data_IF_839913174802
#
_entry.id   IF_839913174802
#
_cell.length_a   1.000
_cell.length_b   1.000
_cell.length_c   1.000
_cell.angle_alpha   90.00
_cell.angle_beta   90.00
_cell.angle_gamma   90.00
#
_symmetry.space_group_name_H-M   'P 1'
#
loop_
_entity.id
_entity.type
_entity.pdbx_description
1 polymer ?
#
# COMPACT_ATOMS: atom_id res chain seq x y z
N UNK A 1 -3.03 -10.94 -15.24
CA UNK A 1 -1.93 -11.69 -14.76
C UNK A 1 -2.57 -12.43 -13.80
N UNK A 2 -1.87 -13.68 -14.37
CA UNK A 2 -2.21 -15.16 -14.10
C UNK A 2 -1.67 -14.93 -12.69
N UNK A 3 -1.90 -14.82 -11.37
CA UNK A 3 -1.22 -14.40 -9.77
C UNK A 3 -1.60 -15.77 -9.13
N UNK A 4 -0.13 -16.56 -8.76
CA UNK A 4 0.24 -17.32 -7.58
C UNK A 4 -0.57 -16.87 -6.22
N UNK A 5 -1.74 -17.03 -6.06
CA UNK A 5 -2.32 -16.01 -4.68
C UNK A 5 -2.18 -17.10 -3.09
N UNK A 6 -1.96 -18.29 -3.40
CA UNK A 6 -1.14 -18.95 -2.72
C UNK A 6 0.02 -18.16 -1.85
N UNK A 7 1.14 -18.59 -3.08
CA UNK A 7 2.32 -18.42 -2.94
C UNK A 7 2.42 -16.71 -2.49
N UNK A 8 1.62 -15.98 -2.98
CA UNK A 8 1.67 -15.00 -2.61
C UNK A 8 1.02 -14.13 -0.92
N UNK A 9 0.17 -15.57 -0.79
CA UNK A 9 -0.15 -14.79 0.74
C UNK A 9 0.70 -15.74 2.29
N UNK A 10 1.38 -16.62 1.06
CA UNK A 10 2.63 -17.23 2.02
C UNK A 10 3.43 -16.17 2.28
N UNK A 11 3.94 -15.53 1.53
CA UNK A 11 4.38 -14.20 1.47
C UNK A 11 4.27 -12.83 2.10
N UNK A 12 3.02 -12.49 1.89
CA UNK A 12 2.65 -11.64 3.13
C UNK A 12 2.48 -12.12 4.81
N UNK A 13 2.20 -13.05 4.82
CA UNK A 13 2.23 -13.89 6.29
C UNK A 13 3.30 -14.51 6.79
N UNK A 14 4.22 -14.81 5.87
CA UNK A 14 5.57 -15.33 6.51
C UNK A 14 6.37 -14.47 7.89
N UNK A 15 7.70 -15.30 8.71
CA UNK A 15 8.33 -14.29 9.28
C UNK A 15 9.17 -14.26 8.38
N UNK A 16 10.28 -13.62 9.46
CA UNK A 16 11.55 -13.12 8.99
C UNK A 16 12.46 -14.09 8.75
N UNK A 17 12.21 -15.41 9.33
CA UNK A 17 13.53 -16.39 9.38
C UNK A 17 12.50 -17.32 7.96
N UNK A 18 11.50 -17.70 7.90
CA UNK A 18 10.75 -18.17 6.66
C UNK A 18 11.28 -17.32 5.45
N UNK A 19 10.82 -16.04 5.57
CA UNK A 19 11.24 -15.49 4.08
C UNK A 19 12.81 -15.44 3.56
N UNK A 20 13.68 -15.35 4.46
CA UNK A 20 15.03 -15.54 4.27
C UNK A 20 15.42 -17.07 3.85
N UNK A 21 14.30 -17.97 4.07
CA UNK A 21 14.80 -19.54 3.64
C UNK A 21 14.08 -19.59 2.07
N UNK A 22 12.55 -18.67 2.17
CA UNK A 22 12.53 -18.83 0.73
C UNK A 22 12.88 -17.71 -0.25
N UNK A 23 14.00 -17.16 0.72
CA UNK A 23 14.93 -15.84 -0.21
C UNK A 23 15.83 -17.19 -1.17
N UNK A 24 16.56 -17.82 0.00
CA UNK A 24 17.92 -18.67 0.04
C UNK A 24 17.36 -19.58 -1.38
N UNK A 25 16.20 -20.25 -1.81
CA UNK A 25 15.90 -21.43 -2.62
C UNK A 25 15.49 -20.01 -3.59
N UNK A 26 14.99 -19.56 -3.89
CA UNK A 26 14.35 -18.65 -5.20
C UNK A 26 16.21 -18.01 -5.42
N UNK A 27 17.28 -17.90 -4.68
CA UNK A 27 18.71 -16.79 -5.30
C UNK A 27 18.73 -15.50 -4.84
N UNK A 28 17.56 -15.55 -3.90
CA UNK A 28 17.40 -13.46 -3.35
C UNK A 28 18.01 -13.02 -2.49
N UNK A 29 18.34 -12.34 -1.99
CA UNK A 29 19.81 -11.51 -1.09
C UNK A 29 18.74 -11.88 0.33
N UNK A 30 19.29 -12.04 0.95
CA UNK A 30 18.44 -12.36 2.52
C UNK A 30 18.39 -10.65 3.30
N UNK A 31 18.90 -9.76 2.55
CA UNK A 31 19.32 -8.87 3.06
C UNK A 31 18.31 -7.96 3.99
N UNK A 32 18.45 -7.03 5.03
CA UNK A 32 17.30 -6.43 5.18
C UNK A 32 16.09 -6.15 6.00
N UNK A 33 15.26 -5.61 6.40
CA UNK A 33 14.16 -5.82 7.05
C UNK A 33 12.98 -6.46 6.42
N UNK A 34 12.08 -7.09 6.97
CA UNK A 34 10.69 -8.01 6.79
C UNK A 34 10.10 -7.55 5.69
N UNK A 35 9.88 -6.44 5.71
CA UNK A 35 9.11 -5.83 4.48
C UNK A 35 9.61 -5.53 3.18
N UNK A 36 11.29 -5.30 3.44
CA UNK A 36 11.96 -5.39 2.13
C UNK A 36 12.05 -6.09 1.41
N UNK A 37 12.38 -7.41 2.52
CA UNK A 37 12.80 -9.22 1.97
C UNK A 37 11.17 -9.86 0.83
N UNK A 38 10.07 -9.35 1.95
CA UNK A 38 8.95 -9.23 1.22
C UNK A 38 9.18 -8.75 -0.52
N UNK A 39 8.81 -7.33 -0.19
CA UNK A 39 8.90 -6.89 -1.51
C UNK A 39 10.08 -7.57 -2.88
N UNK A 40 11.21 -8.03 -2.33
CA UNK A 40 11.85 -8.11 -3.03
C UNK A 40 11.68 -10.05 -4.00
N UNK A 41 10.89 -10.67 -2.70
CA UNK A 41 9.99 -11.71 -3.01
C UNK A 41 9.13 -11.31 -4.00
N UNK A 42 8.10 -10.73 -3.76
CA UNK A 42 7.35 -10.63 -4.76
C UNK A 42 7.69 -10.10 -6.03
N UNK A 43 8.89 -9.15 -6.14
CA UNK A 43 8.96 -8.85 -7.57
C UNK A 43 9.61 -10.55 -8.19
N UNK A 44 10.48 -10.69 -7.45
CA UNK A 44 11.13 -12.07 -8.07
C UNK A 44 10.24 -13.11 -8.32
N UNK A 45 8.80 -13.34 -7.42
CA UNK A 45 8.60 -14.88 -7.45
C UNK A 45 7.20 -14.75 -8.03
N UNK A 46 6.77 -13.31 -7.99
CA UNK A 46 5.38 -13.06 -8.24
C UNK A 46 5.12 -12.26 -9.65
N UNK A 47 6.34 -11.43 -9.60
CA UNK A 47 6.26 -10.29 -10.75
C UNK A 47 7.50 -10.49 -11.73
N UNK A 48 7.74 -11.74 -11.64
CA UNK A 48 9.60 -11.65 -12.30
C UNK A 48 9.32 -11.21 -13.92
N UNK A 49 8.18 -10.48 -14.73
CA UNK A 49 7.94 -10.18 -16.06
C UNK A 49 7.95 -8.61 -16.04
N UNK A 50 7.54 -8.11 -14.90
CA UNK A 50 6.81 -6.83 -14.70
C UNK A 50 8.21 -5.85 -14.41
N UNK A 51 8.30 -4.99 -15.39
CA UNK A 51 9.45 -3.53 -15.53
C UNK A 51 8.79 -3.05 -14.08
N UNK A 52 9.57 -3.15 -13.11
CA UNK A 52 9.10 -1.88 -11.89
C UNK A 52 10.46 -0.88 -11.95
N UNK A 53 10.85 -0.86 -13.09
CA UNK A 53 12.10 0.29 -13.07
C UNK A 53 11.22 1.69 -12.55
N UNK A 54 11.36 3.05 -12.54
CA UNK A 54 11.32 4.02 -12.82
C UNK A 54 10.23 4.34 -14.54
N UNK A 55 10.84 4.02 -15.24
CA UNK A 55 10.29 3.91 -16.70
C UNK A 55 9.23 3.24 -17.05
N UNK A 56 9.36 2.01 -16.06
CA UNK A 56 8.16 0.66 -16.35
C UNK A 56 7.35 1.20 -15.52
N UNK A 57 7.18 2.12 -14.61
CA UNK A 57 6.35 2.72 -13.22
C UNK A 57 5.42 3.47 -14.04
N UNK A 58 5.88 4.50 -15.11
CA UNK A 58 5.56 5.45 -15.94
C UNK A 58 4.51 5.07 -17.19
N UNK A 59 4.56 3.79 -17.41
CA UNK A 59 3.81 3.38 -18.66
C UNK A 59 2.99 2.50 -18.54
N UNK A 60 2.51 2.18 -16.77
CA UNK A 60 1.42 1.74 -16.53
C UNK A 60 0.25 2.10 -16.73
N UNK A 61 -0.17 1.33 -17.45
CA UNK A 61 -2.13 1.90 -16.71
C UNK A 61 -2.79 2.32 -15.71
N UNK A 62 -3.59 2.90 -15.28
CA UNK A 62 -4.40 2.78 -13.66
C UNK A 62 -4.35 1.87 -13.35
N UNK A 63 -5.20 0.93 -14.03
CA UNK A 63 -5.72 -0.50 -13.57
C UNK A 63 -4.22 -1.12 -13.16
N UNK A 64 -3.45 -1.32 -14.13
CA UNK A 64 -2.25 -2.18 -14.02
C UNK A 64 -1.68 -1.86 -12.44
N UNK A 65 -1.27 -0.51 -12.59
CA UNK A 65 -0.91 0.16 -11.11
C UNK A 65 -1.43 -0.32 -9.59
N UNK A 66 -3.19 0.00 -10.03
CA UNK A 66 -4.42 -0.90 -9.14
C UNK A 66 -3.82 -2.14 -8.48
N UNK A 67 -3.65 -2.87 -9.51
CA UNK A 67 -3.45 -4.61 -9.50
C UNK A 67 -2.13 -4.41 -8.33
N UNK A 68 -0.89 -3.79 -9.34
CA UNK A 68 0.52 -3.92 -8.40
C UNK A 68 0.31 -3.75 -6.92
N UNK A 69 -0.21 -2.60 -6.51
CA UNK A 69 -0.88 -1.98 -5.34
C UNK A 69 -0.97 -3.06 -4.66
N UNK A 70 -2.08 -3.80 -5.22
CA UNK A 70 -2.72 -4.84 -4.45
C UNK A 70 -2.13 -6.17 -4.14
N UNK A 71 -0.94 -6.62 -5.14
CA UNK A 71 -0.31 -7.73 -5.17
C UNK A 71 0.79 -6.86 -4.11
N UNK A 72 1.45 -5.91 -3.99
CA UNK A 72 2.26 -5.66 -2.84
C UNK A 72 1.60 -5.30 -1.30
N UNK A 73 0.60 -5.69 -1.37
CA UNK A 73 -0.71 -5.75 -0.10
C UNK A 73 -1.10 -4.05 0.48
N UNK A 74 -0.90 -3.16 -0.02
CA UNK A 74 -0.87 -2.19 0.58
C UNK A 74 -1.92 -1.04 -0.27
N UNK A 75 -2.29 0.20 -0.07
CA UNK A 75 -3.50 0.86 -0.42
C UNK A 75 -3.21 1.31 -1.88
N UNK A 76 -4.48 0.20 -2.47
CA UNK A 76 -4.38 0.74 -4.31
C UNK A 76 -5.47 2.10 -4.43
N UNK A 77 -6.42 2.57 -3.71
CA UNK A 77 -6.60 4.04 -3.97
C UNK A 77 -5.62 4.84 -3.95
N UNK A 78 -7.05 6.40 -4.61
CA UNK A 78 -5.99 7.45 -5.45
C UNK A 78 -5.82 8.12 -6.56
N UNK A 79 -5.35 9.21 -7.05
CA UNK A 79 -4.95 9.10 -8.37
C UNK A 79 -3.78 8.24 -9.12
N UNK A 80 -3.86 8.45 -10.24
CA UNK A 80 -3.20 7.43 -11.26
C UNK A 80 -1.82 8.22 -10.85
N UNK A 81 -1.09 8.95 -10.08
CA UNK A 81 0.04 9.94 -10.02
C UNK A 81 0.24 9.16 -8.40
N UNK A 82 -0.92 9.36 -7.55
CA UNK A 82 -0.88 8.71 -6.42
C UNK A 82 -0.33 7.11 -6.41
N UNK A 83 -0.64 6.68 -6.80
CA UNK A 83 -0.44 5.09 -7.36
C UNK A 83 1.01 5.30 -7.89
N UNK A 84 1.36 5.64 -8.73
CA UNK A 84 3.14 5.78 -9.44
C UNK A 84 3.98 5.97 -8.14
N UNK A 85 3.60 7.26 -7.51
CA UNK A 85 4.12 7.47 -6.64
C UNK A 85 4.68 6.46 -4.93
N UNK A 86 3.78 5.96 -4.76
CA UNK A 86 3.68 4.89 -3.77
C UNK A 86 4.37 3.60 -3.89
N UNK A 87 3.68 3.29 -5.47
CA UNK A 87 4.85 2.12 -5.93
C UNK A 87 6.20 2.03 -5.68
N UNK A 88 6.94 3.78 -6.65
CA UNK A 88 8.05 3.95 -6.36
C UNK A 88 8.77 4.19 -5.02
N UNK A 89 8.08 4.59 -4.12
CA UNK A 89 8.14 4.92 -2.59
C UNK A 89 8.26 3.57 -2.10
N UNK A 90 7.30 2.51 -2.45
CA UNK A 90 7.40 1.22 -1.62
C UNK A 90 8.80 0.28 -2.05
N UNK A 91 8.78 0.20 -3.40
CA UNK A 91 10.10 -0.65 -4.03
C UNK A 91 11.45 -0.31 -3.79
N UNK A 92 11.62 1.01 -3.85
CA UNK A 92 12.81 2.26 -3.41
C UNK A 92 12.98 2.34 -2.36
N UNK A 93 12.24 2.48 -1.54
CA UNK A 93 13.19 3.36 -0.18
C UNK A 93 12.11 2.66 1.62
N UNK A 94 12.64 2.92 2.47
CA UNK A 94 12.32 2.79 3.74
C UNK A 94 11.27 3.63 4.07
N UNK A 95 10.49 3.28 4.49
CA UNK A 95 9.44 4.43 5.34
C UNK A 95 10.00 5.12 6.85
N UNK A 96 11.38 4.00 7.35
CA UNK A 96 11.81 4.20 8.50
C UNK A 96 13.47 5.25 8.22
N UNK A 97 13.54 5.18 7.02
CA UNK A 97 14.83 5.92 6.89
C UNK A 97 14.28 7.53 6.18
N UNK A 98 13.03 7.31 5.05
CA UNK A 98 12.77 8.73 4.37
C UNK A 98 11.60 9.08 4.92
N UNK A 99 11.58 9.61 6.14
CA UNK A 99 10.49 10.42 7.09
C UNK A 99 10.95 12.08 6.63
N UNK A 100 9.78 13.05 7.03
CA UNK A 100 9.99 14.30 6.58
C UNK A 100 11.35 15.01 7.39
N UNK A 101 11.41 14.31 8.17
CA UNK A 101 12.92 15.51 9.38
C UNK A 101 14.72 14.81 8.58
N UNK A 102 13.76 13.38 8.42
CA UNK A 102 15.10 13.49 7.05
C UNK A 102 15.45 13.92 6.39
N UNK A 103 14.71 15.17 5.55
CA UNK A 103 14.78 15.42 4.43
C UNK A 103 15.66 16.82 4.47
N UNK A 104 15.70 17.58 5.75
CA UNK A 104 16.59 18.43 6.03
C UNK A 104 17.97 18.40 5.96
N UNK A 105 18.26 17.03 6.46
CA UNK A 105 20.12 16.29 6.08
C UNK A 105 20.18 16.17 4.85
N UNK A 106 19.09 15.75 3.68
CA UNK A 106 19.59 15.69 2.53
C UNK A 106 20.39 16.74 1.78
N UNK A 107 21.02 16.20 0.76
CA UNK A 107 21.79 17.30 -0.20
C UNK A 107 21.14 17.38 -1.51
N UNK A 108 21.06 18.92 -1.70
CA UNK A 108 20.24 19.53 -2.96
C UNK A 108 19.88 18.73 -4.10
N UNK A 109 21.00 17.86 -4.17
CA UNK A 109 20.69 16.64 -5.67
C UNK A 109 19.92 15.76 -5.03
N UNK A 110 19.72 14.84 -4.48
CA UNK A 110 19.46 13.76 -3.63
C UNK A 110 17.36 14.67 -3.98
N UNK A 111 17.43 15.27 -3.33
CA UNK A 111 16.10 16.31 -2.93
C UNK A 111 15.61 16.66 -4.52
N UNK A 112 16.75 16.82 -5.45
CA UNK A 112 16.23 16.83 -6.82
C UNK A 112 15.53 15.37 -7.62
N UNK A 113 16.69 14.55 -7.35
CA UNK A 113 16.21 13.24 -7.65
C UNK A 113 14.62 12.88 -7.07
N UNK A 114 14.73 12.87 -5.92
CA UNK A 114 13.52 12.60 -5.02
C UNK A 114 12.64 13.38 -5.78
N UNK A 115 12.15 14.69 -5.87
CA UNK A 115 10.77 15.54 -6.66
C UNK A 115 11.17 14.83 -8.22
N UNK A 116 11.82 14.35 -8.83
CA UNK A 116 12.16 13.68 -10.23
C UNK A 116 11.32 12.63 -10.16
N UNK A 117 11.58 11.54 -9.46
CA UNK A 117 10.86 10.33 -9.22
C UNK A 117 9.13 10.28 -8.48
N UNK A 118 9.11 11.34 -8.37
CA UNK A 118 7.84 11.75 -7.25
C UNK A 118 6.83 12.88 -8.09
N UNK A 119 7.27 12.64 -9.61
CA UNK A 119 6.40 13.68 -10.35
C UNK A 119 6.20 15.28 -9.70
N UNK A 120 7.38 15.46 -8.98
CA UNK A 120 7.44 17.14 -8.33
C UNK A 120 8.06 17.82 -9.44
N UNK A 121 7.79 19.23 -9.28
CA UNK A 121 8.88 20.27 -9.56
C UNK A 121 10.43 20.23 -9.05
N UNK A 122 11.07 19.90 -10.25
CA UNK A 122 12.66 20.20 -9.74
C UNK A 122 13.06 21.90 -9.65
N UNK A 123 12.21 22.89 -9.89
CA UNK A 123 13.11 23.96 -9.70
C UNK A 123 12.85 24.31 -8.37
N UNK A 124 13.41 25.16 -7.96
CA UNK A 124 13.66 26.25 -6.61
C UNK A 124 14.75 25.68 -5.87
N UNK A 125 14.73 26.39 -4.55
CA UNK A 125 15.59 26.60 -3.25
C UNK A 125 15.83 24.91 -2.51
N UNK A 126 17.02 24.46 -1.99
CA UNK A 126 16.32 23.45 -0.97
C UNK A 126 15.06 23.50 0.19
N UNK A 127 14.95 24.26 0.72
CA UNK A 127 13.48 23.92 1.55
C UNK A 127 12.85 24.17 0.60
N UNK A 128 12.19 24.80 -0.72
CA UNK A 128 11.06 24.21 -1.48
C UNK A 128 11.23 22.79 -1.84
N UNK A 129 12.25 22.53 -2.35
CA UNK A 129 12.29 20.90 -2.74
C UNK A 129 11.93 19.86 -1.26
N UNK A 130 12.64 20.43 -0.69
CA UNK A 130 11.61 19.66 1.45
C UNK A 130 10.34 19.89 1.01
N UNK A 131 10.00 20.86 1.13
CA UNK A 131 8.45 21.14 1.06
C UNK A 131 7.64 20.26 0.77
N UNK A 132 7.96 19.92 -0.94
CA UNK A 132 7.60 19.48 -2.03
C UNK A 132 7.51 17.87 -1.68
N UNK A 133 8.63 17.17 -1.44
CA UNK A 133 8.97 15.83 -1.36
C UNK A 133 8.07 15.94 0.27
N UNK A 134 8.64 16.61 1.34
CA UNK A 134 7.09 16.37 2.76
C UNK A 134 5.86 16.32 2.22
N UNK A 135 5.70 17.17 1.60
CA UNK A 135 3.94 16.79 0.76
C UNK A 135 3.52 15.61 0.59
N UNK A 136 4.09 15.39 -0.57
CA UNK A 136 4.10 14.10 -1.15
C UNK A 136 4.28 12.27 0.39
N UNK A 137 4.88 12.79 1.28
CA UNK A 137 5.36 11.90 2.15
C UNK A 137 4.22 12.05 2.98
N UNK A 138 3.56 12.86 3.62
CA UNK A 138 2.37 13.41 4.32
C UNK A 138 1.14 12.78 3.31
N UNK A 139 1.20 12.86 2.27
CA UNK A 139 0.10 12.35 1.88
C UNK A 139 -0.35 10.67 1.29
N UNK A 140 1.31 10.34 1.76
CA UNK A 140 1.36 8.73 1.38
C UNK A 140 1.39 8.03 2.78
N UNK A 141 1.19 8.86 3.67
CA UNK A 141 1.35 8.54 5.42
C UNK A 141 0.83 7.22 5.54
N UNK A 142 0.89 5.84 6.61
CA UNK A 142 0.72 5.00 6.01
C UNK A 142 0.16 4.07 4.69
N UNK A 143 0.34 4.30 3.83
CA UNK A 143 -0.25 3.75 2.89
C UNK A 143 0.68 3.48 1.75
N UNK A 144 2.12 3.03 2.38
CA UNK A 144 2.99 2.25 2.09
C UNK A 144 4.32 1.87 2.39
N UNK A 145 4.86 0.93 2.27
CA UNK A 145 6.11 0.28 3.26
C UNK A 145 5.55 -0.71 3.91
N UNK A 146 4.35 -0.80 4.32
CA UNK A 146 3.59 -1.81 5.28
C UNK A 146 2.34 -2.29 4.59
N UNK A 147 2.56 -3.65 4.35
CA UNK A 147 1.80 -4.81 4.52
C UNK A 147 0.17 -4.06 5.00
N UNK A 148 -0.68 -4.21 4.69
CA UNK A 148 -2.17 -4.07 5.57
C UNK A 148 -2.32 -5.27 6.21
N UNK A 149 -3.28 -4.59 7.65
CA UNK A 149 -3.74 -5.58 8.65
C UNK A 149 -4.54 -6.68 7.58
N UNK A 150 -5.56 -6.44 7.03
CA UNK A 150 -6.51 -6.97 6.43
C UNK A 150 -5.82 -8.15 5.44
N UNK A 151 -4.80 -8.04 5.09
CA UNK A 151 -4.13 -9.10 4.08
C UNK A 151 -3.61 -9.93 5.07
N UNK A 152 -2.68 -9.27 6.18
CA UNK A 152 -1.73 -10.31 7.07
C UNK A 152 -2.81 -11.45 7.58
N UNK A 153 -4.16 -11.04 7.83
CA UNK A 153 -5.30 -12.11 8.27
C UNK A 153 -5.44 -13.47 7.70
N UNK A 154 -4.70 -13.03 6.35
CA UNK A 154 -5.89 -13.85 5.35
C UNK A 154 -7.17 -13.08 4.93
N UNK A 155 -7.58 -13.35 3.40
CA UNK A 155 -9.18 -12.75 3.26
C UNK A 155 -9.59 -13.96 3.71
N UNK A 156 -9.99 -13.55 5.69
CA UNK A 156 -11.58 -14.02 5.68
C UNK A 156 -12.33 -13.42 4.96
N UNK A 157 -12.98 -13.89 3.99
CA UNK A 157 -14.10 -13.58 3.03
C UNK A 157 -14.76 -12.93 4.34
N UNK A 158 -14.85 -11.54 4.05
CA UNK A 158 -16.03 -11.00 5.24
C UNK A 158 -17.35 -11.63 4.65
N UNK A 159 -18.14 -12.80 4.57
CA UNK A 159 -19.22 -12.56 4.63
C UNK A 159 -20.03 -12.02 5.66
N UNK A 160 -21.06 -11.25 4.60
CA UNK A 160 -21.50 -10.12 5.73
C UNK A 160 -22.82 -10.93 6.77
N UNK A 161 -22.17 -10.59 7.75
CA UNK A 161 -23.43 -11.02 8.79
C UNK A 161 -24.43 -10.29 8.55
N UNK A 162 -25.26 -11.00 7.75
CA UNK A 162 -26.62 -10.39 8.04
C UNK A 162 -27.30 -10.20 9.44
N UNK A 163 -27.28 -8.91 9.76
CA UNK A 163 -27.57 -8.62 10.70
C UNK A 163 -29.08 -9.23 10.66
N UNK A 164 -29.44 -10.10 12.33
CA UNK A 164 -30.77 -10.48 12.16
C UNK A 164 -31.55 -9.61 12.23
N UNK A 165 -32.50 -9.08 11.45
CA UNK A 165 -33.26 -8.40 11.56
C UNK A 165 -34.48 -8.66 12.58
N UNK A 166 -34.63 -7.44 13.83
CA UNK A 166 -35.48 -7.59 15.12
C UNK A 166 -36.78 -8.29 14.27
N UNK A 167 -37.89 -9.29 15.14
CA UNK A 167 -38.91 -9.30 14.78
C UNK A 167 -39.89 -7.99 14.82
N UNK A 168 -40.74 -7.72 13.68
CA UNK A 168 -41.60 -6.57 14.25
C UNK A 168 -42.23 -6.51 15.75
N UNK A 169 -42.41 -5.49 16.15
CA UNK A 169 -42.87 -5.32 17.05
C UNK A 169 -44.59 -5.51 16.93
N UNK A 170 -45.53 -6.34 18.05
CA UNK A 170 -47.01 -6.30 17.78
C UNK A 170 -47.53 -4.59 17.84
N UNK A 171 -48.42 -4.69 16.75
CA UNK A 171 -49.02 -3.17 16.66
C UNK A 171 -49.96 -3.16 17.65
N UNK A 172 -49.83 -1.76 18.53
CA UNK A 172 -50.57 -2.36 19.66
C UNK A 172 -52.13 -1.02 19.47
N UNK A 173 -53.13 -1.66 18.87
CA UNK A 173 -54.24 -0.67 18.22
C UNK A 173 -54.74 0.92 19.15
N UNK A 174 -54.44 1.92 18.64
CA UNK A 174 -55.40 2.63 19.70
C UNK A 174 -56.60 2.02 20.04
N UNK A 175 -56.67 2.43 21.78
CA UNK A 175 -58.09 2.50 22.09
C UNK A 175 -58.88 4.10 21.92
N UNK A 176 -60.23 3.90 21.33
CA UNK A 176 -60.51 5.11 20.92
C UNK A 176 -61.17 5.85 22.59
N UNK A 177 -60.84 6.82 23.11
CA UNK A 177 -61.22 7.64 24.07
C UNK A 177 -62.65 8.41 23.76
N UNK A 178 -64.22 7.79 24.08
CA UNK A 178 -64.60 8.99 23.64
C UNK A 178 -64.54 9.89 24.52
N UNK A 179 -65.10 10.78 24.12
CA UNK A 179 -65.66 12.30 24.92
C UNK A 179 -66.87 11.79 25.85
N UNK A 180 -67.00 12.10 27.53
CA UNK A 180 -68.50 12.41 27.78
C UNK A 180 -68.34 13.39 28.81
N UNK A 181 -68.62 14.22 28.62
CA UNK A 181 -69.32 15.72 29.69
C UNK A 181 -68.98 16.03 30.77
#
# INVERSE_FOLDING_TARGET
>A
MDIDTERLAILHTSKLEDLKEIASESGVPRTGSVERLRIRLIQSIILPSEDLTWDGIQDLSNQQLTDLLKIFGVKSSGSQKDKRQRIWLHIHQDPKKLTIDSLAEMNRDDLHELCARLEMPRSGNKTQLIGRVAGVLSNQEGAWGRIKRSVKRGSTSSVPTTKPTPPPAPIVSPIEIEESE
#
